data_IF_507133425174
#
_entry.id   IF_507133425174
#
_cell.length_a   1.000
_cell.length_b   1.000
_cell.length_c   1.000
_cell.angle_alpha   90.00
_cell.angle_beta   90.00
_cell.angle_gamma   90.00
#
_symmetry.space_group_name_H-M   'P 1'
#
loop_
_entity.id
_entity.type
_entity.pdbx_description
1 polymer ?
#
# COMPACT_ATOMS: atom_id res chain seq x y z
N UNK A 1 7.01 2.22 11.95
CA UNK A 1 6.58 1.21 10.76
C UNK A 1 7.17 1.30 9.26
N UNK A 2 6.86 0.27 8.62
CA UNK A 2 7.60 0.00 7.30
C UNK A 2 6.30 0.25 6.28
N UNK A 3 5.71 1.41 5.86
CA UNK A 3 5.13 1.60 4.86
C UNK A 3 5.34 1.79 3.17
N UNK A 4 4.52 1.26 2.64
CA UNK A 4 4.74 1.02 1.33
C UNK A 4 3.48 2.28 0.67
N UNK A 5 4.17 3.07 -0.26
CA UNK A 5 2.40 4.24 -0.70
C UNK A 5 3.35 4.02 -2.25
N UNK A 6 1.84 3.56 -3.08
CA UNK A 6 1.92 3.99 -4.61
C UNK A 6 2.26 5.48 -5.08
N UNK A 7 2.90 5.94 -5.93
CA UNK A 7 3.85 7.20 -6.51
C UNK A 7 2.50 7.33 -7.43
N UNK A 8 1.24 7.92 -6.81
CA UNK A 8 0.03 8.71 -7.41
C UNK A 8 0.19 9.83 -7.03
N UNK A 9 0.67 10.90 -7.61
CA UNK A 9 0.25 12.47 -7.23
C UNK A 9 -0.95 13.40 -7.90
N UNK A 10 -1.00 14.15 -7.20
CA UNK A 10 -2.22 14.92 -7.58
C UNK A 10 -2.41 14.95 -8.86
N UNK A 11 -3.43 14.83 -9.80
CA UNK A 11 -4.97 14.61 -9.36
C UNK A 11 -5.56 13.34 -8.86
N UNK A 12 -4.59 12.46 -8.65
CA UNK A 12 -4.86 10.76 -9.25
C UNK A 12 -6.21 10.37 -8.25
N UNK A 13 -7.21 10.32 -7.99
CA UNK A 13 -8.08 9.19 -7.26
C UNK A 13 -7.53 7.91 -6.20
N UNK A 14 -6.57 7.29 -7.37
CA UNK A 14 -6.76 6.17 -6.45
C UNK A 14 -4.90 6.07 -5.60
N UNK A 15 -5.27 5.24 -4.60
CA UNK A 15 -3.86 5.09 -3.82
C UNK A 15 -4.06 3.19 -3.56
N UNK A 16 -2.66 3.03 -3.16
CA UNK A 16 -2.32 1.79 -2.97
C UNK A 16 -1.36 1.97 -1.43
N UNK A 17 -1.52 1.59 0.03
CA UNK A 17 -1.12 1.79 0.90
C UNK A 17 -0.43 0.33 1.67
N UNK A 18 0.75 0.07 2.17
CA UNK A 18 1.12 -1.39 2.31
C UNK A 18 1.99 -1.11 3.65
N UNK A 19 1.24 -2.09 4.72
CA UNK A 19 2.18 -2.38 5.98
C UNK A 19 2.66 -3.59 6.09
N UNK A 20 3.82 -3.64 6.25
CA UNK A 20 4.12 -5.00 6.75
C UNK A 20 4.04 -5.39 8.04
N UNK A 21 3.54 -6.35 8.11
CA UNK A 21 3.11 -6.59 9.80
C UNK A 21 3.77 -7.88 10.31
N UNK A 22 4.87 -8.40 8.77
CA UNK A 22 5.78 -9.31 9.39
C UNK A 22 6.22 -9.99 8.05
N UNK A 23 7.43 -10.46 8.08
CA UNK A 23 8.01 -10.76 6.66
C UNK A 23 7.15 -11.69 5.31
N UNK A 24 6.10 -12.05 6.25
CA UNK A 24 5.03 -12.90 5.35
C UNK A 24 3.79 -12.57 5.27
N UNK A 25 3.47 -11.32 5.76
CA UNK A 25 2.09 -11.06 5.96
C UNK A 25 1.68 -9.11 5.67
N UNK A 26 1.07 -9.09 5.13
CA UNK A 26 0.94 -7.31 5.08
C UNK A 26 -0.49 -7.01 4.97
N UNK A 27 -1.20 -5.87 5.80
CA UNK A 27 -2.18 -5.25 5.22
C UNK A 27 -1.82 -4.40 4.70
N UNK A 28 -2.96 -3.78 3.33
CA UNK A 28 -3.19 -2.60 2.39
C UNK A 28 -4.12 -2.13 2.43
N UNK A 29 -4.34 -1.36 2.38
CA UNK A 29 -5.38 -0.04 1.76
C UNK A 29 -5.67 0.36 0.49
N UNK A 30 -6.75 -0.24 -0.05
CA UNK A 30 -6.77 -0.36 -1.44
C UNK A 30 -7.83 0.63 -2.20
N UNK A 31 -7.24 1.52 -3.11
CA UNK A 31 -8.44 2.70 -3.67
C UNK A 31 -8.23 2.19 -5.47
N UNK A 32 -8.16 1.44 -5.90
CA UNK A 32 -7.16 1.30 -6.87
C UNK A 32 -9.02 1.01 -7.82
N UNK A 33 -9.11 -0.47 -8.92
CA UNK A 33 -9.73 -0.88 -9.87
C UNK A 33 -10.88 -1.82 -9.21
N UNK A 34 -10.56 -2.42 -8.05
CA UNK A 34 -11.47 -3.03 -6.89
C UNK A 34 -12.10 -2.50 -5.97
N UNK A 35 -12.20 -0.66 -5.83
CA UNK A 35 -12.53 -0.21 -5.17
C UNK A 35 -12.11 -0.23 -3.36
N UNK A 36 -12.62 1.16 -2.75
CA UNK A 36 -12.34 1.25 -1.59
C UNK A 36 -12.10 -0.07 -0.57
N UNK A 37 -10.96 -0.83 -0.04
CA UNK A 37 -11.19 -1.68 1.11
C UNK A 37 -10.15 -1.90 1.68
N UNK A 38 -9.68 -2.65 2.28
CA UNK A 38 -8.60 -3.37 3.21
C UNK A 38 -8.20 -4.83 3.28
N UNK A 39 -7.80 -4.72 2.90
CA UNK A 39 -6.68 -6.59 2.52
C UNK A 39 -5.91 -6.92 3.35
N UNK A 40 -5.65 -8.04 4.01
CA UNK A 40 -4.39 -9.17 4.56
C UNK A 40 -4.69 -9.88 3.20
N UNK A 41 -3.03 -10.16 3.37
CA UNK A 41 -2.25 -10.76 2.60
C UNK A 41 -1.12 -11.55 3.10
N UNK A 42 -1.20 -12.73 2.26
CA UNK A 42 -0.04 -13.46 3.25
C UNK A 42 0.91 -14.12 2.38
N UNK A 43 2.53 -14.12 2.41
CA UNK A 43 3.23 -14.60 1.20
C UNK A 43 2.94 -16.03 0.66
N UNK A 44 2.55 -16.08 -0.25
CA UNK A 44 2.50 -17.61 -0.52
C UNK A 44 3.97 -18.62 -1.14
N UNK A 45 4.99 -17.56 -1.76
CA UNK A 45 6.02 -18.15 -2.64
C UNK A 45 6.57 -16.90 -3.56
N UNK A 46 8.03 -17.58 -2.96
CA UNK A 46 8.69 -16.15 -3.42
C UNK A 46 9.03 -16.51 -4.82
N UNK A 47 8.86 -16.40 -6.38
CA UNK A 47 9.27 -16.85 -7.49
C UNK A 47 9.38 -15.73 -8.38
N UNK A 48 10.41 -15.90 -8.96
CA UNK A 48 10.62 -14.84 -10.02
C UNK A 48 9.80 -14.33 -10.95
N UNK A 49 9.68 -13.11 -11.14
CA UNK A 49 8.76 -12.27 -12.28
C UNK A 49 8.46 -12.99 -13.46
N UNK A 50 7.68 -13.94 -14.10
CA UNK A 50 7.58 -14.38 -15.86
C UNK A 50 7.82 -13.46 -16.58
N UNK A 51 8.93 -14.19 -17.21
CA UNK A 51 9.36 -13.62 -18.55
C UNK A 51 8.24 -13.50 -19.78
N UNK A 52 7.45 -14.94 -19.60
CA UNK A 52 6.47 -14.98 -20.59
C UNK A 52 5.50 -14.46 -21.03
N UNK A 53 5.00 -13.38 -19.87
CA UNK A 53 3.86 -12.57 -19.57
C UNK A 53 3.80 -11.35 -19.06
N UNK A 54 3.33 -10.16 -19.61
CA UNK A 54 3.04 -8.90 -19.73
C UNK A 54 2.61 -9.04 -17.61
N UNK A 55 2.72 -7.68 -17.31
CA UNK A 55 2.23 -7.53 -16.24
C UNK A 55 1.31 -6.99 -16.45
N UNK A 56 0.06 -7.09 -15.90
CA UNK A 56 -1.26 -6.38 -15.40
C UNK A 56 -1.42 -4.99 -15.29
N UNK A 57 -0.42 -4.56 -14.59
CA UNK A 57 0.09 -3.13 -13.85
C UNK A 57 1.59 -2.93 -13.42
N UNK A 58 1.67 -1.46 -13.92
CA UNK A 58 3.12 -1.50 -13.25
C UNK A 58 2.96 -0.36 -12.57
N UNK A 59 3.72 0.38 -11.61
CA UNK A 59 4.18 1.65 -10.58
C UNK A 59 5.50 1.66 -9.99
N UNK A 60 5.68 2.86 -9.38
CA UNK A 60 6.03 3.53 -8.21
C UNK A 60 5.85 3.04 -6.93
N UNK A 61 6.57 2.66 -6.39
CA UNK A 61 6.18 2.25 -4.62
C UNK A 61 7.42 3.29 -3.32
N UNK A 62 6.80 3.98 -2.69
CA UNK A 62 7.71 4.50 -2.12
C UNK A 62 7.90 3.94 -1.08
N UNK A 63 8.72 3.73 -0.17
CA UNK A 63 9.54 3.02 1.49
C UNK A 63 9.16 4.41 1.92
N UNK A 64 8.40 4.04 2.79
CA UNK A 64 8.48 5.32 4.14
C UNK A 64 8.99 4.41 5.58
N UNK A 65 9.53 4.80 6.45
CA UNK A 65 10.06 4.71 7.26
C UNK A 65 10.07 5.66 8.59
N UNK A 66 9.15 5.33 9.65
CA UNK A 66 8.86 6.83 10.80
C UNK A 66 8.92 7.96 10.31
N UNK A 67 7.81 8.24 9.31
CA UNK A 67 7.41 9.29 8.64
C UNK A 67 8.47 9.92 7.89
N UNK A 68 9.80 9.28 6.97
CA UNK A 68 10.50 9.83 6.17
C UNK A 68 10.44 8.78 5.25
N UNK A 69 10.65 9.05 3.72
CA UNK A 69 11.01 8.60 2.65
C UNK A 69 12.94 8.17 2.56
N UNK A 70 12.29 6.90 2.28
CA UNK A 70 13.89 5.76 2.29
C UNK A 70 14.25 5.76 0.97
N UNK A 71 13.74 5.03 -0.04
CA UNK A 71 13.53 4.42 -1.13
C UNK A 71 12.36 4.45 -2.28
N UNK A 72 12.48 4.45 -3.28
CA UNK A 72 11.77 4.42 -4.67
C UNK A 72 12.26 2.89 -5.19
N UNK A 73 10.83 1.79 -5.45
CA UNK A 73 11.17 1.42 -6.54
C UNK A 73 9.99 0.60 -7.48
N UNK A 74 10.50 0.07 -8.24
CA UNK A 74 9.23 -0.28 -8.69
C UNK A 74 8.82 -2.08 -9.01
N UNK A 75 7.74 -1.46 -8.94
CA UNK A 75 6.41 -2.73 -8.89
C UNK A 75 6.01 -3.51 -10.18
N UNK A 76 6.20 -4.65 -10.46
CA UNK A 76 5.39 -5.21 -11.23
C UNK A 76 4.04 -6.36 -10.93
N UNK A 77 2.65 -6.30 -11.26
CA UNK A 77 2.16 -6.80 -10.84
C UNK A 77 1.29 -7.65 -12.04
N UNK A 78 0.95 -8.79 -11.34
CA UNK A 78 0.11 -9.77 -11.95
C UNK A 78 -1.53 -9.98 -11.40
N UNK A 79 -2.41 -10.03 -11.66
CA UNK A 79 -3.88 -10.40 -10.98
C UNK A 79 -4.03 -11.46 -11.52
N UNK A 80 -3.73 -12.77 -10.50
CA UNK A 80 -4.39 -14.23 -10.58
C UNK A 80 -5.77 -14.31 -9.51
N UNK A 81 -6.22 -13.22 -9.26
CA UNK A 81 -7.63 -13.22 -8.39
C UNK A 81 -7.60 -12.83 -7.18
N UNK A 82 -7.71 -14.41 -6.39
CA UNK A 82 -7.30 -14.25 -4.88
C UNK A 82 -5.93 -14.09 -4.45
N UNK A 83 -4.87 -14.29 -5.64
CA UNK A 83 -3.25 -14.07 -5.60
C UNK A 83 -3.13 -12.81 -6.42
N UNK A 84 -1.94 -12.51 -6.01
CA UNK A 84 -1.22 -11.00 -6.64
C UNK A 84 0.09 -11.68 -6.98
N UNK A 85 0.71 -11.42 -7.84
CA UNK A 85 2.20 -12.24 -8.08
C UNK A 85 2.63 -10.38 -8.25
N UNK A 86 3.69 -9.78 -7.37
CA UNK A 86 4.29 -8.34 -7.05
C UNK A 86 5.56 -9.04 -7.83
N UNK A 87 6.28 -8.26 -8.04
CA UNK A 87 7.60 -8.48 -8.49
C UNK A 87 8.26 -10.42 -8.42
N UNK A 88 9.38 -10.70 -7.44
CA UNK A 88 9.64 -11.69 -7.42
C UNK A 88 8.49 -12.26 -6.12
N UNK A 89 7.27 -12.10 -5.89
CA UNK A 89 6.50 -12.94 -5.02
C UNK A 89 5.15 -12.83 -5.36
N UNK A 90 4.64 -14.24 -4.75
CA UNK A 90 3.13 -14.34 -4.99
C UNK A 90 2.16 -14.32 -3.45
N UNK A 91 1.43 -13.19 -3.29
CA UNK A 91 0.54 -12.84 -2.37
C UNK A 91 -0.27 -13.31 -2.31
N UNK A 92 -1.50 -13.96 -1.10
CA UNK A 92 -2.99 -14.44 -1.15
C UNK A 92 -3.80 -13.49 -0.37
N UNK A 93 -4.69 -12.99 -0.96
CA UNK A 93 -5.65 -12.24 0.21
C UNK A 93 -6.33 -13.15 0.42
N UNK A 94 -5.79 -13.41 2.45
CA UNK A 94 -6.55 -14.01 3.54
C UNK A 94 -7.86 -13.63 3.73
N UNK A 95 -8.33 -11.93 4.04
CA UNK A 95 -9.17 -11.41 4.59
C UNK A 95 -9.33 -10.04 3.76
N UNK A 96 -10.47 -9.48 3.41
CA UNK A 96 -10.89 -8.35 2.56
C UNK A 96 -12.60 -7.55 3.42
N UNK A 97 -12.22 -6.23 3.55
CA UNK A 97 -13.47 -5.41 3.99
C UNK A 97 -13.80 -4.29 3.46
N UNK A 98 -14.64 -3.88 2.62
CA UNK A 98 -14.38 -2.48 2.54
C UNK A 98 -14.34 -1.30 3.94
N UNK A 99 -13.79 -0.26 3.54
CA UNK A 99 -13.28 0.84 3.89
C UNK A 99 -14.16 1.75 3.66
N UNK A 100 -14.43 2.68 5.34
CA UNK A 100 -15.19 3.85 5.54
C UNK A 100 -15.00 5.17 4.34
N UNK A 101 -15.95 5.59 4.15
CA UNK A 101 -15.83 7.11 2.93
C UNK A 101 -14.99 7.91 3.65
N UNK A 102 -14.52 8.65 4.79
CA UNK A 102 -14.40 9.05 5.57
C UNK A 102 -12.60 8.72 5.70
N UNK A 103 -12.28 7.51 6.04
CA UNK A 103 -10.92 6.47 6.18
C UNK A 103 -10.71 7.14 4.77
N UNK A 104 -11.23 6.76 3.46
CA UNK A 104 -10.62 6.77 2.31
C UNK A 104 -10.53 8.25 1.89
N UNK A 105 -10.90 8.86 2.09
CA UNK A 105 -11.06 10.46 1.84
C UNK A 105 -9.38 11.06 2.39
N UNK A 106 -9.59 10.21 3.74
CA UNK A 106 -7.78 10.53 4.81
C UNK A 106 -6.82 10.06 4.07
N UNK A 107 -6.52 8.66 3.86
CA UNK A 107 -5.85 7.92 3.23
C UNK A 107 -5.52 8.61 1.99
N UNK A 108 -6.18 9.14 0.95
CA UNK A 108 -6.47 9.53 -0.47
C UNK A 108 -5.72 11.03 0.01
N UNK A 109 -6.27 11.89 0.78
CA UNK A 109 -5.00 13.05 1.13
C UNK A 109 -3.86 12.97 1.47
N UNK A 110 -3.44 11.85 2.67
CA UNK A 110 -1.81 11.62 2.61
C UNK A 110 -1.60 10.53 1.42
N UNK A 111 -1.74 10.04 0.78
CA UNK A 111 -0.83 9.16 -0.57
C UNK A 111 -0.66 10.63 -1.49
N UNK A 112 -1.75 11.52 -1.45
CA UNK A 112 -1.26 12.67 -2.57
C UNK A 112 -0.44 13.14 -2.04
N UNK A 113 -0.21 13.63 -0.87
CA UNK A 113 0.43 14.68 0.40
C UNK A 113 2.22 14.16 0.02
N UNK A 114 2.25 13.06 0.27
CA UNK A 114 3.84 11.95 0.17
C UNK A 114 3.57 12.25 -1.43
N UNK A 115 3.07 11.46 -2.06
CA UNK A 115 3.33 11.40 -4.02
C UNK A 115 3.55 12.33 -4.28
N UNK A 116 3.53 13.53 -3.88
CA UNK A 116 3.81 15.19 -4.50
C UNK A 116 5.26 15.87 -3.72
N UNK A 117 5.62 15.03 -2.23
CA UNK A 117 6.77 15.82 -1.79
C UNK A 117 7.49 14.76 -1.04
N UNK A 118 7.74 13.18 -1.62
CA UNK A 118 8.34 12.33 -1.06
C UNK A 118 9.92 12.92 -0.33
N UNK A 119 10.23 13.61 -1.23
CA UNK A 119 11.88 13.72 -1.06
C UNK A 119 11.99 15.15 -0.02
N UNK A 120 10.89 15.52 0.83
CA UNK A 120 10.80 17.10 1.53
C UNK A 120 9.67 16.44 2.60
N UNK A 121 9.19 15.04 2.88
CA UNK A 121 8.65 14.54 4.14
C UNK A 121 8.88 15.32 5.15
N UNK A 122 9.74 15.73 5.61
CA UNK A 122 10.52 16.17 6.73
C UNK A 122 9.78 17.55 7.17
N UNK A 123 9.52 18.54 5.97
CA UNK A 123 8.57 18.96 6.19
C UNK A 123 6.93 19.79 6.76
N UNK A 124 6.71 17.99 7.19
CA UNK A 124 5.27 17.64 6.91
C UNK A 124 5.21 16.92 8.31
N UNK A 125 5.73 17.04 8.73
CA UNK A 125 6.03 15.83 10.14
C UNK A 125 4.65 15.44 10.96
N UNK A 126 4.48 16.41 11.13
CA UNK A 126 2.76 16.25 11.67
C UNK A 126 1.86 15.48 11.03
N UNK A 127 1.59 15.73 9.73
CA UNK A 127 0.75 15.24 8.50
C UNK A 127 0.97 13.71 8.68
N UNK A 128 2.69 13.28 8.54
CA UNK A 128 3.12 12.17 8.64
C UNK A 128 2.81 11.37 9.87
N UNK A 129 2.78 12.17 11.03
CA UNK A 129 2.35 11.63 12.44
C UNK A 129 0.47 11.01 12.14
N UNK A 130 0.04 12.04 11.79
CA UNK A 130 -1.33 12.11 11.88
C UNK A 130 -1.65 10.77 11.10
N UNK A 131 -0.57 10.63 9.98
CA UNK A 131 -0.99 9.35 8.74
C UNK A 131 -0.73 7.88 9.49
N UNK A 132 0.42 8.11 10.16
CA UNK A 132 0.65 6.76 10.98
C UNK A 132 0.10 6.20 11.69
N UNK A 133 -0.66 7.24 12.55
CA UNK A 133 -1.68 6.94 13.44
C UNK A 133 -3.08 6.45 12.56
N UNK A 134 -3.44 7.24 12.19
CA UNK A 134 -4.58 6.96 11.26
C UNK A 134 -4.69 5.13 10.66
N UNK A 135 -3.15 4.82 9.96
CA UNK A 135 -3.06 3.64 10.02
C UNK A 135 -2.88 3.02 11.42
N UNK A 136 -2.22 2.99 12.16
CA UNK A 136 -2.26 2.04 13.62
C UNK A 136 -3.34 1.70 14.04
N UNK A 137 -4.23 2.63 14.17
CA UNK A 137 -5.74 2.72 14.58
C UNK A 137 -6.25 1.39 14.07
N UNK A 138 -6.53 1.65 12.60
CA UNK A 138 -6.99 0.69 11.52
C UNK A 138 -6.85 -1.18 11.77
N UNK A 139 -5.27 -0.89 11.94
CA UNK A 139 -4.60 -2.25 12.19
C UNK A 139 -5.22 -2.65 13.25
N UNK A 140 -4.76 -2.07 14.64
CA UNK A 140 -4.87 -2.07 16.41
C UNK A 140 -6.17 -2.68 16.11
N UNK A 141 -7.43 -2.14 15.75
CA UNK A 141 -8.79 -1.54 16.80
C UNK A 141 -9.47 -2.36 16.31
N UNK A 142 -9.01 -3.48 15.38
CA UNK A 142 -9.96 -4.42 14.62
C UNK A 142 -9.17 -6.10 15.37
N UNK A 143 -9.17 -6.34 16.22
CA UNK A 143 -8.93 -7.84 16.53
C UNK A 143 -10.17 -8.45 15.56
N UNK A 144 -9.85 -9.17 14.68
CA UNK A 144 -10.86 -9.89 13.46
C UNK A 144 -10.57 -8.96 12.30
N UNK A 145 -9.52 -8.23 12.06
CA UNK A 145 -8.52 -8.33 11.29
C UNK A 145 -7.60 -9.37 11.61
#
# INVERSE_FOLDING_TARGET
>A
MNIEVDSNPTPSEQFFISISISDTEVISFDCTSKGPRVIRQALVERKNFPKSRPPTSEWDVLILESGQFVRKYHAKWIDLGKRDWVNDEIWETTQEKPISKELNEKLLFYSRLISDNYKALGLFSREMSDFEEVLTKEISGKQGF
#
